data_IF_497616338603
#
_entry.id   IF_497616338603
#
_cell.length_a   1.000
_cell.length_b   1.000
_cell.length_c   1.000
_cell.angle_alpha   90.00
_cell.angle_beta   90.00
_cell.angle_gamma   90.00
#
_symmetry.space_group_name_H-M   'P 1'
#
loop_
_entity.id
_entity.type
_entity.pdbx_description
1 polymer ?
#
# COMPACT_ATOMS: atom_id res chain seq x y z
N UNK A 1 18.71 -19.28 49.85
CA UNK A 1 17.93 -18.78 49.07
C UNK A 1 16.76 -19.89 48.45
N UNK A 2 16.18 -19.32 49.12
CA UNK A 2 14.60 -19.88 48.44
C UNK A 2 14.30 -19.34 46.88
N UNK A 3 14.29 -20.63 46.41
CA UNK A 3 13.70 -21.12 44.71
C UNK A 3 11.81 -20.93 44.64
N UNK A 4 11.15 -20.27 44.12
CA UNK A 4 9.79 -20.34 44.43
C UNK A 4 9.52 -20.58 43.12
N UNK A 5 8.99 -22.21 43.00
CA UNK A 5 8.23 -22.57 41.85
C UNK A 5 6.83 -22.16 41.55
N UNK A 6 6.69 -21.42 40.44
CA UNK A 6 5.12 -21.11 40.24
C UNK A 6 5.02 -22.11 39.42
N UNK A 7 4.04 -22.72 40.00
CA UNK A 7 2.78 -23.54 39.28
C UNK A 7 1.52 -22.95 38.49
N UNK A 8 1.40 -23.11 36.63
CA UNK A 8 0.48 -22.61 36.39
C UNK A 8 -0.88 -23.33 36.64
N UNK A 9 -1.86 -22.42 37.03
CA UNK A 9 -3.06 -23.32 37.20
C UNK A 9 -3.38 -24.67 36.47
N UNK A 10 -4.26 -25.06 37.14
CA UNK A 10 -4.61 -26.50 36.38
C UNK A 10 -5.53 -26.54 35.25
N UNK A 11 -6.61 -25.18 35.07
CA UNK A 11 -7.17 -24.93 34.28
C UNK A 11 -6.98 -24.42 33.06
N UNK A 12 -5.47 -24.19 32.34
CA UNK A 12 -4.53 -24.24 31.34
C UNK A 12 -5.19 -25.07 30.31
N UNK A 13 -4.89 -26.24 31.27
CA UNK A 13 -4.74 -27.78 30.48
C UNK A 13 -6.30 -28.43 30.13
N UNK A 14 -7.43 -28.38 30.81
CA UNK A 14 -8.49 -28.38 30.46
C UNK A 14 -9.42 -27.30 30.09
N UNK A 15 -9.51 -26.42 30.03
CA UNK A 15 -9.47 -25.16 29.51
C UNK A 15 -8.61 -24.76 28.54
N UNK A 16 -8.19 -24.98 27.64
CA UNK A 16 -7.40 -24.30 26.96
C UNK A 16 -8.18 -23.07 26.47
N UNK A 17 -7.62 -21.87 26.42
CA UNK A 17 -8.34 -20.78 25.65
C UNK A 17 -8.71 -20.97 24.40
N UNK A 18 -9.96 -21.07 24.14
CA UNK A 18 -10.67 -21.23 22.45
C UNK A 18 -9.63 -20.17 21.64
N UNK A 19 -9.06 -21.41 20.75
CA UNK A 19 -7.88 -20.79 19.74
C UNK A 19 -7.80 -19.23 19.84
N UNK A 20 -6.70 -18.61 19.96
CA UNK A 20 -6.37 -17.48 19.52
C UNK A 20 -6.22 -17.54 18.19
N UNK A 21 -7.64 -17.37 17.32
CA UNK A 21 -8.21 -16.78 16.15
C UNK A 21 -7.21 -15.60 15.75
N UNK A 22 -5.77 -15.70 15.72
CA UNK A 22 -5.16 -13.75 15.21
C UNK A 22 -6.49 -14.01 14.05
N UNK A 23 -7.34 -12.74 14.27
CA UNK A 23 -8.29 -11.86 13.90
C UNK A 23 -6.88 -11.41 12.86
N UNK A 24 -6.73 -12.32 11.90
CA UNK A 24 -6.03 -11.40 10.77
C UNK A 24 -6.50 -10.53 9.97
N UNK A 25 -6.47 -9.02 10.46
CA UNK A 25 -7.06 -8.00 10.13
C UNK A 25 -7.17 -7.83 8.87
N UNK A 26 -8.02 -8.30 7.55
CA UNK A 26 -7.43 -8.09 5.89
C UNK A 26 -7.02 -7.06 6.39
N UNK A 27 -7.06 -5.43 6.26
CA UNK A 27 -6.35 -3.82 5.93
C UNK A 27 -4.76 -4.26 6.50
N UNK A 28 -4.52 -4.81 7.56
CA UNK A 28 -3.10 -4.98 8.03
C UNK A 28 -2.49 -5.70 6.70
N UNK A 29 -3.26 -6.91 6.58
CA UNK A 29 -2.46 -7.16 5.58
C UNK A 29 -2.60 -6.88 4.21
N UNK A 30 -3.27 -6.00 3.55
CA UNK A 30 -2.82 -4.78 2.45
C UNK A 30 -1.78 -4.13 2.89
N UNK A 31 -1.90 -3.57 3.76
CA UNK A 31 -0.57 -2.34 4.40
C UNK A 31 1.01 -3.16 4.14
N UNK A 32 0.58 -4.22 4.93
CA UNK A 32 1.90 -4.98 4.63
C UNK A 32 2.34 -5.51 3.09
N UNK A 33 1.70 -5.99 2.13
CA UNK A 33 1.36 -6.02 1.19
C UNK A 33 2.33 -5.16 0.32
N UNK A 34 1.00 -3.77 0.74
CA UNK A 34 1.37 -2.63 -0.70
C UNK A 34 3.36 -2.27 0.35
N UNK A 35 3.86 -2.02 1.70
CA UNK A 35 5.00 -1.51 2.11
C UNK A 35 5.83 -3.03 1.40
N UNK A 36 5.64 -4.46 1.38
CA UNK A 36 6.82 -5.24 0.47
C UNK A 36 6.75 -4.72 -0.74
N UNK A 37 5.49 -4.68 -1.46
CA UNK A 37 5.38 -4.26 -3.32
C UNK A 37 6.31 -3.01 -3.49
N UNK A 38 6.32 -1.91 -2.78
CA UNK A 38 6.83 -0.64 -2.91
C UNK A 38 8.41 -0.67 -3.07
N UNK A 39 8.79 -1.99 -1.56
CA UNK A 39 10.42 -1.84 -1.50
C UNK A 39 10.81 -3.04 -2.49
N UNK A 40 10.33 -4.34 -2.77
CA UNK A 40 10.68 -5.05 -3.88
C UNK A 40 10.85 -4.48 -5.33
N UNK A 41 9.77 -3.35 -5.55
CA UNK A 41 9.68 -2.70 -6.89
C UNK A 41 11.54 -1.46 -6.68
N UNK A 42 11.15 -0.83 -5.82
CA UNK A 42 12.40 0.25 -5.66
C UNK A 42 13.93 -0.97 -5.13
N UNK A 43 13.75 -1.99 -4.62
CA UNK A 43 15.01 -2.87 -5.06
C UNK A 43 14.83 -3.66 -6.14
N UNK A 44 14.13 -3.29 -7.48
CA UNK A 44 14.35 -3.74 -8.37
C UNK A 44 14.23 -5.49 -8.27
N UNK A 45 13.35 -5.90 -7.31
CA UNK A 45 13.17 -7.24 -6.83
C UNK A 45 12.07 -7.68 -7.98
N UNK A 46 12.22 -8.22 -9.10
CA UNK A 46 10.88 -8.23 -9.85
C UNK A 46 10.20 -9.93 -9.38
N UNK A 47 10.90 -10.49 -8.59
CA UNK A 47 10.19 -11.51 -8.11
C UNK A 47 9.43 -11.93 -6.53
N UNK A 48 9.97 -10.61 -5.99
CA UNK A 48 9.23 -10.23 -5.09
C UNK A 48 8.07 -9.79 -5.38
N UNK A 49 7.97 -8.40 -6.25
CA UNK A 49 7.04 -7.74 -7.01
C UNK A 49 5.85 -8.94 -7.78
N UNK A 50 6.54 -10.00 -8.36
CA UNK A 50 5.11 -10.51 -8.98
C UNK A 50 4.50 -11.49 -7.93
N UNK A 51 5.55 -12.16 -7.04
CA UNK A 51 4.93 -13.03 -5.66
C UNK A 51 3.94 -12.12 -4.85
N UNK A 52 4.25 -10.64 -4.34
CA UNK A 52 3.31 -9.86 -3.77
C UNK A 52 1.60 -9.92 -4.53
N UNK A 53 1.94 -9.55 -6.34
CA UNK A 53 0.55 -9.26 -6.96
C UNK A 53 -0.05 -10.43 -6.94
N UNK A 54 0.51 -12.05 -6.64
CA UNK A 54 0.01 -12.98 -7.05
C UNK A 54 -0.65 -13.49 -6.05
N UNK A 55 -0.31 -12.93 -4.97
CA UNK A 55 -0.83 -13.34 -4.02
C UNK A 55 -1.90 -12.44 -3.94
N UNK A 56 -2.08 -11.16 -3.92
CA UNK A 56 -2.94 -10.36 -3.75
C UNK A 56 -4.35 -10.57 -4.60
N UNK A 57 -3.72 -11.28 -6.09
CA UNK A 57 -5.07 -11.68 -6.78
C UNK A 57 -5.51 -13.25 -6.59
N UNK A 58 -4.60 -14.19 -6.01
CA UNK A 58 -5.55 -14.98 -5.13
C UNK A 58 -6.24 -14.63 -4.23
N UNK A 59 -5.93 -14.14 -3.50
CA UNK A 59 -6.64 -13.40 -2.34
C UNK A 59 -7.87 -12.73 -2.35
N UNK A 60 -8.43 -12.49 -4.19
CA UNK A 60 -9.25 -11.46 -4.95
C UNK A 60 -8.75 -9.83 -3.67
N UNK A 61 -8.37 -9.45 -3.91
CA UNK A 61 -7.61 -8.18 -3.07
C UNK A 61 -6.94 -7.19 -3.56
N UNK A 62 -6.88 -7.65 -4.78
CA UNK A 62 -5.71 -6.40 -5.94
C UNK A 62 -6.03 -4.93 -5.65
N UNK A 63 -7.59 -4.78 -5.96
CA UNK A 63 -7.97 -3.25 -5.78
C UNK A 63 -7.79 -2.83 -3.88
N UNK A 64 -7.59 -3.41 -2.94
CA UNK A 64 -7.30 -3.20 -1.65
C UNK A 64 -5.61 -3.18 -1.95
N UNK A 65 -5.11 -3.97 -2.16
CA UNK A 65 -3.27 -3.90 -2.63
C UNK A 65 -3.40 -2.30 -3.03
N UNK A 66 -3.85 -1.92 -3.87
CA UNK A 66 -3.86 -0.81 -4.58
C UNK A 66 -4.09 0.49 -4.00
N UNK A 67 -5.20 0.22 -3.22
CA UNK A 67 -5.68 1.78 -2.26
C UNK A 67 -4.84 1.56 -1.04
N UNK A 68 -4.17 0.53 -0.28
CA UNK A 68 -2.96 0.84 0.49
C UNK A 68 -2.02 1.39 -0.13
N UNK A 69 -1.33 0.86 -1.43
CA UNK A 69 -0.17 1.16 -1.83
C UNK A 69 -0.50 3.30 -1.99
N UNK A 70 -1.39 3.67 -2.35
CA UNK A 70 -1.49 5.06 -2.49
C UNK A 70 -1.62 5.76 -0.82
N UNK A 71 -2.34 5.12 -0.11
CA UNK A 71 -2.58 5.27 1.01
C UNK A 71 -1.45 5.81 2.18
N UNK A 72 -0.12 4.89 1.14
CA UNK A 72 1.23 4.58 1.81
C UNK A 72 2.08 5.69 1.32
N UNK A 73 1.80 5.95 -0.17
CA UNK A 73 2.39 7.11 -0.61
C UNK A 73 1.74 7.95 -0.39
N UNK A 74 0.40 8.57 0.37
CA UNK A 74 -0.18 9.80 0.81
C UNK A 74 0.34 10.02 1.92
N UNK A 75 1.27 9.06 2.76
CA UNK A 75 1.47 9.44 4.15
C UNK A 75 3.38 9.57 4.05
N UNK A 76 3.92 8.75 2.80
CA UNK A 76 5.02 9.33 3.25
C UNK A 76 5.35 10.68 2.27
N UNK A 77 5.08 10.74 1.35
CA UNK A 77 5.08 11.51 0.53
C UNK A 77 5.41 13.37 1.30
N UNK A 78 5.09 13.75 2.00
CA UNK A 78 4.57 14.87 3.05
C UNK A 78 5.97 14.83 3.97
N UNK A 79 6.51 13.62 4.15
CA UNK A 79 7.59 13.74 5.02
C UNK A 79 8.95 13.97 4.24
N UNK A 80 9.25 13.69 3.02
CA UNK A 80 9.99 13.80 2.17
C UNK A 80 10.16 15.05 1.07
N UNK A 81 8.98 15.64 1.10
CA UNK A 81 8.74 16.59 -0.22
C UNK A 81 7.71 17.92 0.49
N UNK A 82 8.65 19.06 0.48
CA UNK A 82 8.24 20.35 0.65
C UNK A 82 6.45 20.46 0.24
N UNK A 83 6.05 21.42 0.49
CA UNK A 83 4.56 22.08 0.00
C UNK A 83 4.42 22.33 -0.94
N UNK A 84 5.55 23.02 -1.58
CA UNK A 84 5.74 23.36 -2.88
C UNK A 84 5.92 22.17 -3.47
N UNK A 85 6.88 21.13 -3.34
CA UNK A 85 7.01 20.10 -4.76
C UNK A 85 5.62 19.47 -4.86
N UNK A 86 4.84 19.17 -3.43
CA UNK A 86 3.85 18.48 -3.49
C UNK A 86 2.74 19.50 -4.54
N UNK A 87 2.75 20.50 -4.57
CA UNK A 87 1.65 21.59 -5.34
C UNK A 87 2.35 20.68 -6.97
N UNK A 88 3.51 20.71 -7.02
CA UNK A 88 4.56 20.57 -8.34
C UNK A 88 3.90 19.01 -8.93
N UNK A 89 4.32 18.15 -7.66
CA UNK A 89 3.48 17.11 -8.35
C UNK A 89 2.38 16.75 -8.50
N UNK A 90 1.57 17.41 -7.80
CA UNK A 90 -0.08 17.67 -7.76
C UNK A 90 -0.46 18.16 -9.44
N UNK A 91 0.28 18.91 -9.75
CA UNK A 91 0.07 19.72 -11.21
C UNK A 91 0.31 19.16 -12.33
N UNK A 92 1.67 17.85 -11.89
CA UNK A 92 2.17 16.99 -12.96
C UNK A 92 1.24 15.69 -13.13
N UNK A 93 0.55 15.02 -12.46
CA UNK A 93 -0.25 14.43 -11.99
C UNK A 93 -1.83 14.52 -12.73
N UNK A 94 -1.66 15.75 -12.52
CA UNK A 94 -3.47 16.53 -13.15
C UNK A 94 -3.09 16.43 -14.33
N UNK A 95 -2.11 16.95 -14.74
CA UNK A 95 -2.17 17.60 -16.21
C UNK A 95 -1.84 15.97 -17.08
N UNK A 96 -1.33 14.97 -16.15
CA UNK A 96 -1.05 13.63 -16.91
C UNK A 96 -2.57 12.85 -17.07
N UNK A 97 -3.13 12.74 -16.52
CA UNK A 97 -4.54 12.75 -16.27
C UNK A 97 -5.78 12.86 -17.26
N UNK A 98 -5.49 14.37 -17.75
CA UNK A 98 -6.07 14.49 -18.37
C UNK A 98 -5.24 14.47 -19.90
N UNK A 99 -4.36 14.26 -19.80
CA UNK A 99 -3.75 13.83 -21.69
C UNK A 99 -4.14 12.54 -21.92
N UNK A 100 -4.58 12.40 -23.21
CA UNK A 100 -6.02 11.70 -23.76
C UNK A 100 -4.67 10.69 -24.52
N UNK A 101 -3.77 11.68 -25.09
CA UNK A 101 -2.54 10.89 -25.79
C UNK A 101 -1.36 10.31 -24.94
N UNK A 102 -1.72 10.33 -23.74
CA UNK A 102 -0.70 9.44 -22.89
C UNK A 102 -0.68 8.24 -23.05
N UNK A 103 0.10 7.13 -22.62
CA UNK A 103 0.05 5.85 -22.22
C UNK A 103 -1.22 5.77 -22.05
N UNK A 104 -1.69 4.50 -22.26
CA UNK A 104 -3.11 4.20 -21.26
C UNK A 104 -3.09 3.79 -19.95
N UNK A 105 -1.90 3.08 -19.17
CA UNK A 105 -2.20 2.45 -18.03
C UNK A 105 -1.37 3.95 -16.97
N UNK A 106 -0.41 4.60 -18.25
CA UNK A 106 0.25 5.78 -17.00
C UNK A 106 -1.07 6.72 -16.92
N UNK A 107 -1.68 7.14 -17.76
CA UNK A 107 -3.37 8.32 -17.65
C UNK A 107 -3.93 7.33 -16.74
N UNK A 108 -4.04 6.17 -16.56
CA UNK A 108 -5.42 5.33 -15.56
C UNK A 108 -5.03 5.88 -14.07
N UNK A 109 -3.08 5.27 -13.90
CA UNK A 109 -2.76 5.90 -12.72
C UNK A 109 -2.95 6.93 -12.29
N UNK A 110 -2.54 8.03 -13.28
CA UNK A 110 -2.10 9.63 -12.99
C UNK A 110 -3.95 9.93 -12.70
N UNK A 111 -5.05 9.78 -13.44
CA UNK A 111 -6.28 9.56 -13.02
C UNK A 111 -6.73 9.52 -11.61
N UNK A 112 -6.03 8.10 -11.46
CA UNK A 112 -6.18 7.31 -10.03
C UNK A 112 -6.07 7.70 -8.41
N UNK A 113 -4.24 8.31 -9.36
CA UNK A 113 -3.42 9.40 -7.94
C UNK A 113 -4.49 10.47 -7.97
N UNK A 114 -4.98 11.21 -8.86
CA UNK A 114 -5.80 12.29 -9.18
C UNK A 114 -7.22 12.33 -7.94
N UNK A 115 -7.83 11.08 -8.44
CA UNK A 115 -9.10 11.06 -7.46
C UNK A 115 -9.02 10.70 -6.13
N UNK A 116 -7.95 9.58 -5.73
CA UNK A 116 -7.40 9.09 -4.22
C UNK A 116 -7.05 10.39 -3.63
N UNK A 117 -6.14 11.48 -4.46
CA UNK A 117 -5.67 12.60 -3.13
C UNK A 117 -6.73 13.49 -2.92
N UNK A 118 -7.95 13.46 -4.04
CA UNK A 118 -9.40 14.11 -4.00
C UNK A 118 -10.26 14.00 -3.33
N UNK A 119 -10.12 12.11 -2.72
CA UNK A 119 -10.95 11.18 -1.92
C UNK A 119 -12.69 11.09 -2.81
N UNK A 120 -12.52 11.28 -4.13
CA UNK A 120 -13.40 10.82 -4.72
C UNK A 120 -13.92 9.86 -5.32
N UNK A 121 -14.11 9.00 -4.11
CA UNK A 121 -14.68 7.48 -4.05
C UNK A 121 -15.28 7.11 -5.49
N UNK A 122 -16.11 7.91 -6.06
CA UNK A 122 -16.57 7.68 -7.46
C UNK A 122 -15.84 7.45 -8.89
N UNK A 123 -15.09 8.67 -9.11
CA UNK A 123 -13.83 8.80 -10.03
C UNK A 123 -12.68 7.52 -9.87
N UNK A 124 -12.36 6.72 -8.14
CA UNK A 124 -11.70 6.11 -8.50
C UNK A 124 -12.65 4.61 -8.57
N UNK A 125 -14.12 4.15 -7.89
CA UNK A 125 -14.49 3.25 -8.94
C UNK A 125 -14.47 3.28 -10.53
N UNK A 126 -14.72 4.42 -10.72
CA UNK A 126 -14.52 4.55 -12.65
C UNK A 126 -13.44 3.82 -12.91
N UNK A 127 -12.10 4.86 -12.54
CA UNK A 127 -10.49 3.99 -13.20
C UNK A 127 -11.11 2.49 -12.96
N UNK A 128 -11.13 2.45 -11.56
CA UNK A 128 -10.70 0.66 -11.43
C UNK A 128 -11.73 -0.51 -12.27
N UNK A 129 -12.99 0.20 -12.23
CA UNK A 129 -13.67 -0.56 -13.13
C UNK A 129 -13.47 -0.79 -14.41
N UNK A 130 -12.46 0.55 -15.12
CA UNK A 130 -12.35 0.46 -16.51
C UNK A 130 -11.38 -0.76 -16.45
N UNK A 131 -10.30 -0.47 -15.94
CA UNK A 131 -8.83 -1.61 -15.51
C UNK A 131 -9.19 -2.65 -15.47
N UNK A 132 -10.34 -3.23 -14.97
CA UNK A 132 -11.24 -4.65 -14.16
C UNK A 132 -11.69 -5.04 -15.32
N UNK A 133 -12.47 -4.60 -16.21
CA UNK A 133 -13.55 -4.36 -17.93
C UNK A 133 -11.49 -4.52 -18.78
N UNK A 134 -10.83 -4.36 -18.54
CA UNK A 134 -9.59 -4.25 -19.40
C UNK A 134 -8.59 -5.66 -19.27
N UNK A 135 -8.69 -6.04 -17.96
CA UNK A 135 -7.93 -7.27 -17.45
C UNK A 135 -6.54 -5.96 -17.37
N UNK A 136 -6.32 -5.39 -16.93
CA UNK A 136 -5.56 -4.32 -16.55
C UNK A 136 -4.89 -4.23 -15.26
N UNK A 137 -5.85 -4.29 -14.14
CA UNK A 137 -5.58 -4.53 -12.79
C UNK A 137 -4.19 -4.61 -12.44
N UNK A 138 -3.52 -5.46 -12.69
CA UNK A 138 -1.78 -5.78 -12.34
C UNK A 138 -0.98 -4.38 -12.80
N UNK A 139 -1.01 -4.33 -14.68
CA UNK A 139 -0.61 -3.12 -15.15
C UNK A 139 -0.61 -1.89 -14.66
N UNK A 140 -1.95 -1.22 -14.34
CA UNK A 140 -2.13 -0.33 -12.86
C UNK A 140 -1.66 -0.24 -12.04
N UNK A 141 -1.43 -1.25 -11.45
CA UNK A 141 -0.78 -1.25 -9.83
C UNK A 141 0.97 -0.69 -10.32
N UNK A 142 1.16 -1.36 -11.35
CA UNK A 142 2.68 -1.62 -11.51
C UNK A 142 2.97 0.41 -12.38
N UNK A 143 1.69 0.77 -13.05
CA UNK A 143 1.97 2.00 -13.87
C UNK A 143 2.13 3.41 -12.32
N UNK A 144 1.06 2.74 -11.27
CA UNK A 144 1.25 3.37 -10.41
C UNK A 144 2.60 3.76 -9.46
N UNK A 145 3.11 2.71 -9.15
CA UNK A 145 4.77 2.81 -8.96
C UNK A 145 5.52 3.11 -9.86
N UNK A 146 5.81 3.31 -10.96
CA UNK A 146 6.17 4.01 -11.84
C UNK A 146 6.32 5.48 -12.13
N UNK A 147 4.84 5.73 -12.32
CA UNK A 147 4.38 6.89 -11.84
C UNK A 147 5.07 8.12 -10.95
N UNK A 148 4.95 7.12 -9.46
CA UNK A 148 5.89 7.82 -7.92
C UNK A 148 7.42 7.65 -8.21
N UNK A 149 7.92 6.62 -9.23
CA UNK A 149 9.14 6.29 -8.74
C UNK A 149 10.06 7.97 -10.24
N UNK A 150 9.18 8.33 -11.19
CA UNK A 150 9.00 9.50 -12.03
C UNK A 150 9.14 11.10 -11.04
N UNK A 151 8.14 10.76 -10.37
CA UNK A 151 7.34 12.33 -10.14
C UNK A 151 8.07 12.42 -8.61
N UNK A 152 8.22 11.24 -7.57
CA UNK A 152 8.74 11.37 -6.56
C UNK A 152 10.11 10.52 -6.37
N UNK A 153 11.05 10.49 -7.03
CA UNK A 153 11.87 9.51 -6.91
C UNK A 153 12.45 9.12 -5.41
N UNK A 154 12.24 10.31 -4.37
CA UNK A 154 13.01 10.03 -3.20
C UNK A 154 12.50 8.95 -2.66
N UNK A 155 11.39 8.50 -2.77
CA UNK A 155 10.62 7.75 -1.81
C UNK A 155 11.25 6.02 -2.41
N UNK A 156 12.10 5.69 -3.20
CA UNK A 156 12.78 4.42 -3.63
C UNK A 156 13.94 4.51 -3.08
N UNK A 157 14.33 5.75 -2.77
CA UNK A 157 15.95 5.84 -1.86
C UNK A 157 16.03 4.85 -0.52
N UNK A 158 16.87 4.72 -0.19
CA UNK A 158 17.39 4.12 1.45
C UNK A 158 16.34 4.64 2.13
N UNK A 159 16.81 6.54 2.21
CA UNK A 159 15.81 7.44 3.00
C UNK A 159 14.47 7.30 3.07
N UNK A 160 14.01 7.51 2.15
CA UNK A 160 12.72 7.17 1.84
C UNK A 160 12.24 5.17 1.95
N UNK A 161 12.66 4.97 2.05
CA UNK A 161 12.24 3.42 1.99
C UNK A 161 12.37 3.28 3.45
N UNK A 162 13.44 4.09 4.54
CA UNK A 162 13.28 3.53 5.62
C UNK A 162 12.14 4.54 6.16
N UNK A 163 11.89 5.67 5.72
CA UNK A 163 10.86 6.35 5.72
C UNK A 163 9.21 5.99 6.38
N UNK A 164 9.15 4.68 5.28
CA UNK A 164 8.73 3.92 4.50
C UNK A 164 7.76 3.08 5.56
N UNK A 165 9.21 2.65 5.82
CA UNK A 165 9.42 1.02 6.88
C UNK A 165 8.97 1.75 8.58
N UNK A 166 8.85 2.83 8.62
CA UNK A 166 8.44 3.57 9.77
C UNK A 166 6.57 3.61 9.53
N UNK A 167 6.05 4.54 8.43
CA UNK A 167 4.98 4.62 8.45
C UNK A 167 4.08 3.03 8.55
N UNK A 168 4.49 2.10 7.57
CA UNK A 168 3.99 0.85 8.25
C UNK A 168 3.90 0.38 9.95
N UNK A 169 4.78 1.04 10.77
CA UNK A 169 5.05 0.60 11.89
C UNK A 169 3.60 1.99 12.59
N UNK A 170 3.57 2.75 12.03
CA UNK A 170 2.50 3.86 12.54
C UNK A 170 0.77 3.02 11.96
N UNK A 171 0.79 2.67 11.11
CA UNK A 171 -0.42 1.83 10.57
C UNK A 171 -0.68 1.15 11.46
N UNK A 172 -0.10 0.33 12.04
CA UNK A 172 -0.39 -1.25 12.50
C UNK A 172 -0.40 -1.16 14.21
N UNK A 173 0.35 0.42 14.31
CA UNK A 173 -0.15 0.88 15.99
C UNK A 173 -1.19 1.46 16.04
N UNK A 174 -1.67 2.37 15.24
CA UNK A 174 -2.95 3.23 15.24
C UNK A 174 -4.39 2.34 14.85
N UNK A 175 -3.92 0.91 14.53
CA UNK A 175 -5.09 -0.45 14.63
C UNK A 175 -5.26 -0.64 16.37
N UNK A 176 -4.32 -0.65 17.07
CA UNK A 176 -4.32 -1.24 18.56
C UNK A 176 -5.41 -0.10 19.04
N UNK A 177 -6.05 0.61 18.85
CA UNK A 177 -6.79 1.92 19.28
C UNK A 177 -7.98 1.82 19.35
N UNK A 178 -8.56 1.21 18.10
CA UNK A 178 -9.75 1.29 17.41
C UNK A 178 -10.28 0.28 17.80
#
# INVERSE_FOLDING_TARGET
MNHRVIFVPDDYWTNPPKENTTMTNPIAGDCRRASSLVVHYGTQNQEGVNTVLREAVELGRATELITATLDLFQHVVPQLVTTLGIACISDTVTRLSEDEDADPDCNRAARLITHHANKNVKCINIVLTEACEADRVTPLILATLELYSVICPMIFTHLGLTALQQSVLDFAVREETT
#
